data_IF_926379030326
#
_entry.id   IF_926379030326
#
_cell.length_a   1.000
_cell.length_b   1.000
_cell.length_c   1.000
_cell.angle_alpha   90.00
_cell.angle_beta   90.00
_cell.angle_gamma   90.00
#
_symmetry.space_group_name_H-M   'P 1'
#
loop_
_entity.id
_entity.type
_entity.pdbx_description
1 polymer ?
#
# COMPACT_ATOMS: atom_id res chain seq x y z
N UNK A 1 11.53 17.43 -78.99
CA UNK A 1 11.54 18.04 -78.06
C UNK A 1 10.62 16.78 -76.97
N UNK A 2 11.18 15.39 -76.12
CA UNK A 2 10.53 14.44 -75.43
C UNK A 2 10.80 14.96 -73.92
N UNK A 3 8.97 14.95 -73.64
CA UNK A 3 8.94 15.63 -71.92
C UNK A 3 9.45 14.57 -71.17
N UNK A 4 10.21 14.51 -70.19
CA UNK A 4 10.55 13.71 -69.16
C UNK A 4 9.70 14.27 -68.00
N UNK A 5 8.74 13.12 -67.51
CA UNK A 5 7.57 13.02 -66.49
C UNK A 5 8.74 12.40 -65.23
N UNK A 6 9.16 13.03 -64.13
CA UNK A 6 9.64 12.64 -63.30
C UNK A 6 8.31 11.60 -62.17
N UNK A 7 8.84 10.21 -61.93
CA UNK A 7 7.85 9.37 -61.29
C UNK A 7 8.28 9.98 -59.94
N UNK A 8 7.55 10.09 -59.01
CA UNK A 8 7.25 10.38 -57.93
C UNK A 8 6.89 9.12 -57.11
N UNK A 9 8.30 8.56 -56.83
CA UNK A 9 8.29 7.39 -55.70
C UNK A 9 8.02 8.11 -54.12
N UNK A 10 6.13 7.37 -53.91
CA UNK A 10 5.79 7.78 -52.68
C UNK A 10 6.31 6.77 -51.81
N UNK A 11 7.60 6.85 -51.17
CA UNK A 11 7.62 5.76 -49.73
C UNK A 11 7.00 5.64 -48.81
N UNK A 12 5.74 4.99 -48.62
CA UNK A 12 5.13 4.78 -47.38
C UNK A 12 6.16 4.11 -46.32
N UNK A 13 6.17 5.10 -45.95
CA UNK A 13 6.79 4.38 -44.30
C UNK A 13 5.88 4.07 -43.26
N UNK A 14 5.21 2.69 -43.32
CA UNK A 14 4.58 1.78 -42.02
C UNK A 14 5.94 2.51 -40.92
N UNK A 15 5.27 2.91 -40.41
CA UNK A 15 5.51 3.10 -39.17
C UNK A 15 5.00 2.17 -38.07
N UNK A 16 5.99 1.32 -37.66
CA UNK A 16 4.79 -0.29 -37.12
C UNK A 16 4.82 0.57 -35.76
N UNK A 17 3.63 0.39 -35.33
CA UNK A 17 2.94 0.70 -33.97
C UNK A 17 3.75 -0.25 -33.08
N UNK A 18 4.05 0.03 -32.24
CA UNK A 18 4.97 -0.71 -30.83
C UNK A 18 3.66 -1.81 -30.47
N UNK A 19 4.21 -2.74 -30.97
CA UNK A 19 3.04 -3.91 -30.60
C UNK A 19 2.53 -3.62 -28.95
N UNK A 20 1.52 -3.78 -28.60
CA UNK A 20 1.27 -3.59 -26.97
C UNK A 20 0.98 -4.97 -26.55
N UNK A 21 2.05 -4.65 -25.42
CA UNK A 21 2.69 -5.73 -24.65
C UNK A 21 1.29 -6.46 -24.22
N UNK A 22 1.26 -8.27 -24.50
CA UNK A 22 -0.06 -8.59 -24.04
C UNK A 22 0.01 -8.81 -22.43
N UNK A 23 -0.81 -7.91 -21.84
CA UNK A 23 -1.15 -8.51 -20.63
C UNK A 23 -1.27 -9.91 -19.90
N UNK A 24 -0.19 -10.20 -18.91
CA UNK A 24 0.22 -11.73 -18.35
C UNK A 24 -0.98 -12.42 -18.38
N UNK A 25 -1.85 -14.26 -19.17
CA UNK A 25 -3.19 -14.50 -18.86
C UNK A 25 -2.95 -15.09 -17.40
N UNK A 26 -4.04 -15.20 -16.61
CA UNK A 26 -4.49 -15.51 -15.47
C UNK A 26 -4.53 -16.71 -15.37
N UNK A 27 -3.77 -18.03 -15.23
CA UNK A 27 -3.66 -19.31 -15.74
C UNK A 27 -4.16 -20.05 -14.49
N UNK A 28 -4.78 -19.88 -13.39
CA UNK A 28 -5.00 -20.41 -11.85
C UNK A 28 -6.13 -21.25 -12.45
N UNK A 29 -7.20 -20.86 -12.88
CA UNK A 29 -8.45 -21.72 -13.11
C UNK A 29 -7.57 -22.50 -13.97
N UNK A 30 -6.99 -22.68 -15.01
CA UNK A 30 -6.07 -24.25 -15.61
C UNK A 30 -5.75 -24.84 -15.05
N UNK A 31 -4.90 -24.69 -13.72
CA UNK A 31 -4.01 -25.35 -12.80
C UNK A 31 -4.39 -26.71 -11.43
N UNK A 32 -3.97 -27.24 -11.67
CA UNK A 32 -4.25 -28.16 -10.61
C UNK A 32 -2.99 -28.13 -10.00
N UNK A 33 -4.10 -27.71 -8.44
CA UNK A 33 -2.95 -27.59 -7.27
C UNK A 33 -3.15 -28.49 -6.34
N UNK A 34 -2.16 -28.91 -5.59
CA UNK A 34 -1.93 -30.04 -4.55
C UNK A 34 -1.30 -29.43 -3.30
N UNK A 35 -1.75 -29.96 -2.15
CA UNK A 35 -0.96 -29.85 -1.19
C UNK A 35 -0.96 -30.85 -0.41
N UNK A 36 0.73 -31.12 -0.32
CA UNK A 36 0.87 -32.99 0.02
C UNK A 36 0.84 -33.76 -0.77
N UNK A 37 -0.16 -34.72 -0.57
CA UNK A 37 -0.78 -35.73 -1.52
C UNK A 37 -1.94 -35.77 -2.03
N UNK A 38 -2.37 -34.24 -1.15
CA UNK A 38 -4.06 -34.04 -1.44
C UNK A 38 -4.46 -32.52 -2.36
N UNK A 39 -5.33 -33.22 -3.40
CA UNK A 39 -5.85 -32.54 -4.43
C UNK A 39 -6.94 -31.42 -3.47
N UNK A 40 -6.27 -30.68 -2.96
CA UNK A 40 -7.23 -29.06 -2.79
C UNK A 40 -8.06 -28.85 -3.69
N UNK A 41 -9.62 -28.27 -3.60
CA UNK A 41 -10.68 -27.98 -4.11
C UNK A 41 -9.75 -26.10 -4.31
N UNK A 42 -9.62 -26.16 -5.53
CA UNK A 42 -8.91 -24.46 -5.99
C UNK A 42 -9.56 -23.57 -5.64
N UNK A 43 -10.77 -23.75 -4.97
CA UNK A 43 -12.06 -22.70 -4.33
C UNK A 43 -11.10 -22.16 -3.23
N UNK A 44 -10.06 -22.11 -2.41
CA UNK A 44 -10.09 -21.45 -1.54
C UNK A 44 -8.97 -20.48 -1.59
N UNK A 45 -8.10 -21.10 -2.82
CA UNK A 45 -6.61 -20.24 -3.04
C UNK A 45 -6.92 -19.34 -3.97
N UNK A 46 -8.03 -19.35 -5.06
CA UNK A 46 -8.36 -18.57 -6.00
C UNK A 46 -10.06 -18.21 -5.83
N UNK A 47 -10.75 -17.84 -4.91
CA UNK A 47 -11.91 -17.88 -4.59
C UNK A 47 -12.42 -16.24 -4.71
N UNK A 48 -11.17 -15.05 -4.56
CA UNK A 48 -11.34 -14.02 -4.31
C UNK A 48 -12.37 -13.60 -3.16
N UNK A 49 -11.89 -14.64 -1.95
CA UNK A 49 -12.12 -14.22 -0.65
C UNK A 49 -11.16 -14.01 0.14
N UNK A 50 -10.47 -13.21 0.65
CA UNK A 50 -9.47 -13.29 1.57
C UNK A 50 -9.38 -13.38 3.11
N UNK A 51 -10.78 -13.93 3.61
CA UNK A 51 -11.17 -14.47 4.49
C UNK A 51 -10.80 -15.83 4.18
N UNK A 52 -11.12 -16.30 3.43
CA UNK A 52 -11.30 -17.69 3.57
C UNK A 52 -9.21 -18.33 3.22
N UNK A 53 -8.70 -19.12 4.09
CA UNK A 53 -7.16 -19.34 4.14
C UNK A 53 -7.06 -20.66 4.10
N UNK A 54 -5.85 -20.74 3.05
CA UNK A 54 -5.70 -21.83 3.44
C UNK A 54 -4.58 -22.29 4.20
N UNK A 55 -4.10 -22.84 5.58
CA UNK A 55 -3.33 -22.67 6.51
C UNK A 55 -2.51 -24.41 5.86
N UNK A 56 -1.25 -24.61 5.87
CA UNK A 56 -0.14 -25.46 6.31
C UNK A 56 0.28 -25.58 7.60
N UNK A 57 -0.40 -26.96 8.13
CA UNK A 57 0.40 -27.56 9.02
C UNK A 57 1.81 -28.43 8.79
N UNK A 58 2.78 -27.85 9.78
CA UNK A 58 3.53 -28.78 9.53
C UNK A 58 5.13 -29.36 8.51
N UNK A 59 6.24 -30.03 8.62
CA UNK A 59 7.05 -30.07 8.10
C UNK A 59 6.84 -31.12 6.70
N UNK A 60 6.83 -30.72 5.77
CA UNK A 60 6.33 -31.98 4.67
C UNK A 60 5.53 -31.51 3.75
N UNK A 61 4.44 -30.90 3.91
CA UNK A 61 3.13 -30.25 3.51
C UNK A 61 3.76 -29.23 2.53
N UNK A 62 3.76 -29.59 1.03
CA UNK A 62 3.74 -28.34 0.04
C UNK A 62 3.06 -27.75 -0.99
N UNK A 63 2.98 -26.83 -1.44
CA UNK A 63 1.50 -25.99 -2.20
C UNK A 63 2.60 -26.55 -3.88
N UNK A 64 2.21 -27.88 -4.54
CA UNK A 64 2.44 -27.97 -5.55
C UNK A 64 1.45 -27.62 -6.79
N UNK A 65 1.65 -26.85 -7.82
CA UNK A 65 1.10 -26.00 -8.57
C UNK A 65 1.98 -26.99 -10.54
N UNK A 66 0.46 -27.91 -11.00
CA UNK A 66 0.79 -27.97 -12.68
C UNK A 66 -0.32 -27.20 -12.94
N UNK A 67 0.53 -26.71 -13.90
CA UNK A 67 -0.18 -25.50 -14.99
C UNK A 67 -0.14 -26.49 -16.80
N UNK A 68 -1.15 -26.32 -17.91
CA UNK A 68 -0.96 -26.75 -18.92
C UNK A 68 0.21 -25.83 -19.88
N UNK A 69 0.45 -24.24 -19.49
CA UNK A 69 0.81 -23.59 -20.20
C UNK A 69 2.27 -23.56 -19.33
N UNK A 70 3.43 -22.82 -19.92
CA UNK A 70 3.81 -22.15 -19.14
C UNK A 70 4.33 -21.28 -17.58
N UNK A 71 4.54 -21.15 -16.66
CA UNK A 71 4.14 -20.19 -15.47
C UNK A 71 5.37 -18.99 -15.70
N UNK A 72 4.78 -18.28 -15.76
CA UNK A 72 5.96 -16.91 -15.29
C UNK A 72 5.86 -15.98 -14.26
N UNK A 73 5.33 -16.12 -13.84
CA UNK A 73 4.99 -15.56 -12.18
C UNK A 73 4.45 -16.36 -11.37
N UNK A 74 3.95 -16.30 -9.94
CA UNK A 74 3.19 -16.32 -8.78
C UNK A 74 2.87 -15.02 -8.13
N UNK A 75 1.58 -14.54 -8.11
CA UNK A 75 1.56 -13.26 -6.91
C UNK A 75 0.39 -14.20 -5.76
N UNK A 76 1.03 -14.15 -4.82
CA UNK A 76 0.52 -14.62 -3.80
C UNK A 76 0.61 -13.39 -2.93
N UNK A 77 -1.11 -13.74 -2.22
CA UNK A 77 -2.05 -13.05 -0.92
C UNK A 77 -1.70 -14.08 0.35
N UNK A 78 -0.49 -13.68 1.25
CA UNK A 78 -0.45 -14.33 2.52
C UNK A 78 -1.39 -14.14 3.32
N UNK A 79 -2.21 -15.07 3.87
CA UNK A 79 -2.91 -15.00 5.33
C UNK A 79 -1.54 -14.35 6.61
N UNK A 80 -0.64 -14.71 6.54
CA UNK A 80 0.16 -14.14 7.66
C UNK A 80 1.33 -13.67 7.15
N UNK A 81 2.30 -12.74 7.60
CA UNK A 81 3.80 -12.34 7.46
C UNK A 81 4.19 -13.45 6.78
N UNK A 82 4.87 -13.58 5.45
CA UNK A 82 5.50 -15.03 5.24
C UNK A 82 6.40 -14.63 5.87
N UNK A 83 7.18 -15.84 5.67
CA UNK A 83 8.70 -16.42 6.16
C UNK A 83 9.49 -17.39 4.95
N UNK A 84 10.90 -17.40 5.40
CA UNK A 84 11.43 -18.32 4.29
C UNK A 84 11.24 -19.04 3.78
N UNK A 85 10.71 -19.51 2.61
CA UNK A 85 10.16 -20.86 1.84
C UNK A 85 11.26 -20.77 0.87
N UNK A 86 11.32 -22.01 0.21
CA UNK A 86 11.91 -23.06 -1.18
C UNK A 86 10.88 -22.92 -2.32
N UNK A 87 11.03 -22.05 -3.19
CA UNK A 87 10.47 -22.13 -4.39
C UNK A 87 11.24 -22.99 -5.50
N UNK A 88 10.74 -24.30 -5.87
CA UNK A 88 11.21 -25.41 -6.88
C UNK A 88 9.89 -24.67 -8.40
N UNK A 89 10.85 -25.05 -9.20
CA UNK A 89 10.66 -25.10 -10.25
C UNK A 89 10.93 -26.21 -11.33
N UNK A 90 10.10 -27.16 -12.17
CA UNK A 90 10.40 -28.11 -12.88
C UNK A 90 10.93 -27.49 -14.78
N UNK A 91 12.62 -27.52 -14.28
CA UNK A 91 12.71 -27.54 -15.68
C UNK A 91 13.44 -28.56 -16.15
N UNK A 92 13.67 -29.07 -17.24
CA UNK A 92 13.87 -30.41 -18.21
C UNK A 92 13.57 -31.78 -17.31
N UNK A 93 12.80 -31.97 -16.68
CA UNK A 93 12.74 -33.12 -15.81
C UNK A 93 12.87 -33.06 -14.67
N UNK A 94 13.59 -31.83 -14.36
CA UNK A 94 14.49 -31.98 -12.76
C UNK A 94 13.86 -30.50 -12.17
N UNK A 95 13.62 -31.01 -10.92
CA UNK A 95 13.60 -29.89 -9.77
C UNK A 95 14.53 -28.74 -9.54
N UNK A 96 14.85 -27.28 -9.58
CA UNK A 96 15.51 -26.54 -9.39
C UNK A 96 15.31 -25.88 -8.27
N UNK A 97 15.53 -25.39 -7.22
CA UNK A 97 15.39 -25.29 -5.88
C UNK A 97 16.14 -23.66 -5.35
N UNK A 98 15.14 -22.99 -5.32
CA UNK A 98 15.52 -21.50 -4.38
C UNK A 98 15.21 -20.93 -3.31
N UNK A 99 15.84 -20.54 -2.66
CA UNK A 99 15.61 -20.23 -1.34
C UNK A 99 14.92 -18.37 -1.39
N UNK A 100 13.58 -18.52 -1.52
CA UNK A 100 13.36 -17.32 -1.19
C UNK A 100 13.27 -17.00 0.35
N UNK A 101 14.00 -15.89 0.14
CA UNK A 101 14.13 -14.72 1.58
C UNK A 101 12.75 -13.76 1.58
N UNK A 102 11.91 -13.83 2.72
CA UNK A 102 10.68 -13.44 2.62
C UNK A 102 11.34 -11.88 3.03
N UNK A 103 9.99 -11.64 2.29
CA UNK A 103 9.56 -9.58 2.69
C UNK A 103 8.83 -9.73 3.48
N UNK A 104 8.66 -9.04 4.64
CA UNK A 104 7.33 -8.69 5.34
C UNK A 104 6.06 -8.18 4.45
N UNK A 105 6.18 -8.78 3.66
CA UNK A 105 4.84 -8.20 2.31
C UNK A 105 3.49 -8.91 2.21
N UNK A 106 2.65 -9.19 2.91
CA UNK A 106 1.27 -9.72 2.59
C UNK A 106 1.02 -10.06 1.27
N UNK A 107 1.05 -9.20 0.55
CA UNK A 107 1.23 -8.75 -0.77
C UNK A 107 2.11 -9.02 -1.73
N UNK A 108 2.66 -10.13 -2.66
CA UNK A 108 3.95 -10.39 -3.24
C UNK A 108 3.50 -11.43 -5.02
N UNK A 109 5.08 -10.71 -5.25
CA UNK A 109 4.62 -11.61 -6.69
C UNK A 109 6.43 -12.05 -6.38
N UNK A 110 6.52 -12.99 -7.55
CA UNK A 110 7.77 -13.91 -7.70
C UNK A 110 7.80 -14.43 -8.79
N UNK A 111 8.11 -14.23 -9.79
CA UNK A 111 8.61 -14.42 -11.00
C UNK A 111 9.34 -15.88 -11.41
N UNK A 112 8.96 -16.74 -12.59
CA UNK A 112 8.81 -18.08 -12.32
C UNK A 112 10.02 -18.37 -14.04
N UNK A 113 10.53 -19.06 -14.17
CA UNK A 113 11.36 -19.19 -15.46
C UNK A 113 10.78 -19.91 -16.47
N UNK A 114 9.11 -19.42 -16.46
CA UNK A 114 8.62 -20.44 -17.77
C UNK A 114 8.19 -21.90 -17.16
N UNK A 115 8.63 -22.46 -16.08
CA UNK A 115 8.21 -24.03 -15.78
C UNK A 115 6.46 -24.57 -15.93
N UNK A 116 6.54 -25.62 -15.77
CA UNK A 116 5.07 -25.74 -16.11
C UNK A 116 4.15 -26.37 -15.02
N UNK A 117 5.49 -26.71 -13.91
CA UNK A 117 5.58 -27.45 -12.57
C UNK A 117 5.76 -26.35 -11.90
N UNK A 118 5.34 -26.13 -10.55
CA UNK A 118 6.28 -25.42 -9.54
C UNK A 118 6.28 -25.60 -7.93
N UNK A 119 6.51 -26.12 -6.85
CA UNK A 119 6.40 -26.21 -5.51
C UNK A 119 6.70 -24.82 -4.94
N UNK A 120 6.09 -25.10 -3.55
CA UNK A 120 6.38 -23.95 -2.40
C UNK A 120 6.66 -24.67 -1.28
N UNK A 121 7.64 -24.63 -0.68
CA UNK A 121 8.03 -25.63 0.81
C UNK A 121 8.80 -24.34 2.00
N UNK A 122 7.72 -24.98 2.82
CA UNK A 122 8.54 -23.73 3.82
C UNK A 122 10.14 -24.51 4.02
N UNK A 123 10.71 -22.82 4.43
CA UNK A 123 12.65 -23.23 4.88
C UNK A 123 12.45 -23.99 5.98
N UNK A 124 13.40 -25.34 6.21
CA UNK A 124 13.83 -25.55 7.66
C UNK A 124 12.52 -26.67 8.38
N UNK A 125 13.08 -26.57 9.36
CA UNK A 125 11.72 -27.49 10.24
C UNK A 125 10.78 -26.67 11.18
N UNK A 126 10.66 -25.70 10.63
CA UNK A 126 10.03 -24.59 10.98
C UNK A 126 8.45 -24.87 11.44
N UNK A 127 8.14 -25.75 12.18
CA UNK A 127 6.55 -26.13 12.67
C UNK A 127 5.60 -24.99 12.62
N UNK A 128 5.65 -23.87 12.31
CA UNK A 128 4.70 -22.77 11.88
C UNK A 128 4.59 -22.32 11.30
N UNK A 129 3.16 -22.01 10.84
CA UNK A 129 2.19 -21.89 9.75
C UNK A 129 3.04 -21.15 8.71
N UNK A 130 2.63 -21.89 7.57
CA UNK A 130 2.60 -21.27 5.95
C UNK A 130 1.40 -20.95 5.32
N UNK A 131 0.36 -20.04 5.62
CA UNK A 131 -0.83 -19.28 4.81
C UNK A 131 -0.99 -18.69 3.58
N UNK A 132 -1.63 -19.21 2.94
CA UNK A 132 -2.22 -18.54 1.64
C UNK A 132 -3.68 -18.12 2.01
N UNK A 133 -4.06 -16.73 1.65
CA UNK A 133 -4.89 -16.43 0.92
C UNK A 133 -5.53 -16.71 -0.24
N UNK A 134 -4.83 -15.61 -0.99
CA UNK A 134 -5.42 -16.09 -2.51
C UNK A 134 -3.30 -16.55 -3.29
N UNK A 135 -3.94 -17.39 -4.52
CA UNK A 135 -2.81 -17.26 -5.22
C UNK A 135 -3.34 -17.01 -6.53
N UNK A 136 -2.37 -16.51 -7.36
CA UNK A 136 -2.67 -16.03 -8.54
C UNK A 136 -1.37 -16.94 -9.63
N UNK A 137 -1.87 -17.67 -10.94
CA UNK A 137 -0.61 -18.28 -11.62
C UNK A 137 -0.46 -17.23 -12.61
N UNK A 138 0.87 -16.83 -13.43
CA UNK A 138 0.36 -15.77 -14.51
C UNK A 138 1.40 -16.33 -15.25
N UNK A 139 0.56 -16.43 -16.62
CA UNK A 139 1.63 -16.52 -17.83
C UNK A 139 3.01 -15.83 -18.41
N UNK A 140 3.00 -15.70 -19.31
CA UNK A 140 3.70 -14.77 -20.07
C UNK A 140 3.02 -13.09 -20.36
N UNK A 141 3.83 -12.28 -20.20
CA UNK A 141 3.11 -11.06 -20.46
C UNK A 141 3.43 -10.00 -19.35
N UNK A 142 3.45 -8.52 -20.06
CA UNK A 142 3.16 -7.45 -18.89
C UNK A 142 2.07 -8.12 -17.06
N UNK A 143 2.31 -7.59 -16.11
CA UNK A 143 1.97 -7.81 -15.01
C UNK A 143 0.32 -6.98 -15.06
N UNK A 144 -0.53 -7.82 -14.76
CA UNK A 144 -2.18 -7.54 -14.74
C UNK A 144 -1.96 -6.25 -13.38
N UNK A 145 -2.82 -5.33 -13.30
CA UNK A 145 -2.84 -4.24 -12.86
C UNK A 145 -3.10 -4.45 -11.07
N UNK A 146 -3.52 -5.70 -10.93
CA UNK A 146 -4.09 -6.01 -9.24
C UNK A 146 -2.63 -6.67 -8.86
N UNK A 147 -1.68 -7.08 -9.53
CA UNK A 147 -0.09 -7.52 -9.33
C UNK A 147 0.51 -6.33 -8.40
N UNK A 148 0.44 -6.80 -7.09
CA UNK A 148 1.39 -5.54 -6.36
C UNK A 148 2.56 -6.18 -6.18
N UNK A 149 3.91 -5.19 -6.54
CA UNK A 149 5.11 -5.38 -6.76
C UNK A 149 5.87 -4.16 -5.49
N UNK A 150 5.27 -4.29 -4.15
CA UNK A 150 5.91 -3.36 -3.17
C UNK A 150 7.10 -3.26 -2.98
N UNK A 151 7.46 -1.73 -2.31
CA UNK A 151 8.60 -1.37 -2.12
C UNK A 151 9.18 -1.19 -0.42
N UNK A 152 10.16 -1.75 0.17
CA UNK A 152 10.21 -1.59 1.21
C UNK A 152 10.69 0.27 1.45
N UNK A 153 9.35 0.73 2.35
CA UNK A 153 9.64 2.40 2.32
C UNK A 153 11.61 2.89 3.41
N UNK A 154 12.06 3.87 1.91
CA UNK A 154 13.27 4.19 2.67
C UNK A 154 12.96 4.89 3.53
N UNK A 155 14.60 5.48 4.44
CA UNK A 155 14.52 5.81 5.29
C UNK A 155 14.20 7.67 5.45
N UNK A 156 13.69 7.54 4.42
CA UNK A 156 12.99 9.03 4.56
C UNK A 156 11.47 9.30 3.30
N UNK A 157 10.68 10.35 3.70
CA UNK A 157 9.67 10.04 2.35
C UNK A 157 9.01 11.86 2.56
N UNK A 158 8.42 12.31 1.34
CA UNK A 158 7.97 14.17 0.76
C UNK A 158 7.06 13.76 2.25
N UNK A 159 5.43 12.45 2.41
CA UNK A 159 4.77 12.86 2.62
C UNK A 159 4.59 11.46 3.89
N UNK A 160 4.48 11.73 5.12
CA UNK A 160 3.53 10.40 5.60
C UNK A 160 1.65 10.16 5.93
N UNK A 161 1.21 10.03 6.06
CA UNK A 161 -0.26 9.70 6.23
C UNK A 161 -0.33 8.30 7.25
N UNK A 162 -1.08 9.45 8.34
CA UNK A 162 -1.52 7.90 9.76
C UNK A 162 -2.85 8.57 9.84
N UNK A 163 -3.62 7.01 9.75
CA UNK A 163 -4.73 6.67 9.93
C UNK A 163 -5.02 6.05 10.91
N UNK A 164 -6.34 5.63 11.14
CA UNK A 164 -6.72 4.60 12.01
C UNK A 164 -6.90 3.47 11.84
N UNK A 165 -8.10 2.78 11.00
CA UNK A 165 -7.96 1.96 10.65
C UNK A 165 -8.05 1.80 8.81
N UNK A 166 -8.14 0.59 8.36
CA UNK A 166 -8.01 0.27 6.98
C UNK A 166 -9.64 0.62 6.22
N UNK A 167 -9.70 1.93 5.84
CA UNK A 167 -10.47 2.15 5.12
C UNK A 167 -10.19 3.94 5.10
N UNK A 168 -9.78 4.50 6.57
CA UNK A 168 -10.12 5.85 6.70
C UNK A 168 -9.22 6.48 5.69
N UNK A 169 -7.79 5.93 4.71
CA UNK A 169 -6.91 6.37 4.12
C UNK A 169 -7.61 7.28 2.93
N UNK A 170 -8.32 6.60 2.32
CA UNK A 170 -9.78 7.33 1.53
C UNK A 170 -10.65 7.57 1.72
N UNK A 171 -11.68 7.25 3.09
CA UNK A 171 -12.72 8.10 3.28
C UNK A 171 -12.78 9.77 3.72
N UNK A 172 -11.69 9.79 4.26
CA UNK A 172 -11.32 11.02 5.46
C UNK A 172 -10.33 11.99 4.71
N UNK A 173 -9.46 11.34 3.64
CA UNK A 173 -8.34 11.90 3.25
C UNK A 173 -8.51 11.81 1.72
N UNK A 174 -9.10 11.20 1.21
CA UNK A 174 -9.59 11.61 -0.22
C UNK A 174 -8.70 11.52 -1.15
N UNK A 175 -8.37 12.46 -2.39
CA UNK A 175 -7.48 12.53 -3.16
C UNK A 175 -6.38 12.19 -2.69
N UNK A 176 -5.61 12.67 -1.53
CA UNK A 176 -4.08 12.98 -1.14
C UNK A 176 -3.59 11.69 -1.88
N UNK A 177 -3.53 10.80 -1.71
CA UNK A 177 -2.82 9.41 -1.90
C UNK A 177 -2.76 9.65 -3.57
N UNK A 178 -3.80 9.17 -3.86
CA UNK A 178 -4.23 9.69 -5.89
C UNK A 178 -3.09 10.66 -6.52
N UNK A 179 -3.31 11.80 -5.56
CA UNK A 179 -2.60 13.30 -6.09
C UNK A 179 -1.04 12.69 -6.12
N UNK A 180 -0.67 12.76 -4.30
CA UNK A 180 0.92 12.90 -4.16
C UNK A 180 1.51 11.34 -4.69
N UNK A 181 0.92 10.16 -4.26
CA UNK A 181 1.97 9.40 -4.46
C UNK A 181 1.68 8.84 -6.26
N UNK A 182 0.50 9.09 -6.12
CA UNK A 182 0.14 8.54 -8.01
C UNK A 182 0.14 9.38 -9.12
N UNK A 183 0.18 10.80 -9.26
CA UNK A 183 0.00 11.52 -10.06
C UNK A 183 1.77 12.26 -10.01
N UNK A 184 2.05 12.71 -9.09
CA UNK A 184 2.98 13.31 -8.41
C UNK A 184 3.83 12.98 -8.18
N UNK A 185 3.92 11.46 -8.00
CA UNK A 185 5.14 10.25 -8.13
C UNK A 185 5.71 10.65 -6.81
N UNK A 186 5.47 11.36 -5.95
CA UNK A 186 6.12 11.60 -4.39
C UNK A 186 6.33 10.62 -3.88
N UNK A 187 7.07 10.41 -2.75
CA UNK A 187 7.57 9.39 -1.79
C UNK A 187 6.70 9.29 -1.00
N UNK A 188 5.95 8.31 -0.75
CA UNK A 188 4.57 8.76 0.16
C UNK A 188 4.23 7.74 1.47
N UNK A 189 4.80 7.43 2.27
CA UNK A 189 4.16 6.32 3.68
C UNK A 189 3.32 6.43 3.91
N UNK A 190 2.61 5.43 4.28
CA UNK A 190 1.26 5.09 4.74
C UNK A 190 1.54 4.21 6.25
N UNK A 191 0.60 5.10 7.20
CA UNK A 191 0.63 4.49 8.36
C UNK A 191 -0.70 4.49 8.77
N UNK A 192 -0.93 2.71 9.30
CA UNK A 192 -2.22 2.31 9.84
C UNK A 192 -1.85 1.87 11.14
N UNK A 193 -2.77 2.67 11.99
CA UNK A 193 -2.72 2.54 13.36
C UNK A 193 -3.01 1.38 14.37
N UNK A 194 -4.18 0.35 13.32
CA UNK A 194 -5.10 -0.88 14.17
C UNK A 194 -4.71 -1.35 12.45
N UNK A 195 -5.03 -2.71 12.94
CA UNK A 195 -5.53 -3.83 12.36
C UNK A 195 -6.16 -4.95 12.40
N UNK A 196 -6.80 -4.97 12.20
CA UNK A 196 -8.30 -5.71 13.26
C UNK A 196 -8.10 -7.77 12.40
N UNK A 197 -8.12 -8.19 11.12
CA UNK A 197 -8.45 -9.05 10.74
C UNK A 197 -7.36 -9.13 9.50
N UNK A 198 -7.06 -9.76 8.87
CA UNK A 198 -6.29 -10.15 7.38
C UNK A 198 -6.72 -10.05 6.45
N UNK A 199 -8.05 -10.08 6.02
CA UNK A 199 -8.83 -9.65 5.01
C UNK A 199 -8.62 -8.21 5.36
N UNK A 200 -9.23 -6.91 6.17
CA UNK A 200 -8.60 -5.73 6.26
C UNK A 200 -7.19 -5.55 5.88
N UNK A 201 -6.36 -6.21 6.44
CA UNK A 201 -5.09 -5.63 6.03
C UNK A 201 -4.90 -5.92 3.90
N UNK A 202 -5.55 -7.17 3.44
CA UNK A 202 -5.74 -6.96 2.41
C UNK A 202 -6.08 -5.90 1.46
N UNK A 203 -7.64 -5.57 2.13
CA UNK A 203 -8.21 -4.72 1.44
C UNK A 203 -7.41 -3.35 1.66
N UNK A 204 -6.87 -3.31 2.57
CA UNK A 204 -5.84 -1.83 2.55
C UNK A 204 -5.31 -1.85 1.36
N UNK A 205 -4.00 -3.02 1.37
CA UNK A 205 -3.67 -3.17 0.49
C UNK A 205 -3.86 -3.13 -0.75
N UNK A 206 -4.97 -3.49 -1.29
CA UNK A 206 -5.56 -3.37 -2.77
C UNK A 206 -5.96 -1.72 -2.97
N UNK A 207 -6.41 -1.34 -1.87
CA UNK A 207 -6.86 0.60 -1.87
C UNK A 207 -5.74 1.19 -2.06
N UNK A 208 -4.30 0.81 -1.09
CA UNK A 208 -3.57 1.35 -1.55
C UNK A 208 -3.08 1.25 -2.30
N UNK A 209 -2.57 0.13 -3.80
CA UNK A 209 -2.16 -0.23 -4.41
C UNK A 209 -3.08 0.51 -5.60
N UNK A 210 -4.15 0.75 -5.57
CA UNK A 210 -5.07 1.56 -6.18
C UNK A 210 -5.11 2.81 -6.71
N UNK A 211 -4.30 3.83 -4.95
CA UNK A 211 -3.97 4.49 -5.36
C UNK A 211 -2.71 5.83 -5.92
N UNK A 212 -1.89 4.39 -6.05
CA UNK A 212 -0.61 4.54 -6.76
C UNK A 212 0.29 4.39 -5.67
N UNK A 213 -0.14 4.51 -4.66
CA UNK A 213 1.04 3.62 -3.82
C UNK A 213 2.03 2.59 -3.61
N UNK A 214 3.42 2.92 -3.45
CA UNK A 214 4.01 1.56 -3.72
C UNK A 214 5.20 1.45 -3.05
N UNK A 215 5.31 2.22 -1.60
CA UNK A 215 5.78 1.71 -0.31
C UNK A 215 4.64 1.00 0.15
N UNK A 216 5.50 -0.11 1.03
CA UNK A 216 4.46 -1.07 1.82
C UNK A 216 4.57 -0.25 3.01
N UNK A 217 2.88 -0.38 3.62
CA UNK A 217 2.34 0.34 4.32
C UNK A 217 3.02 -0.37 5.65
N UNK A 218 3.03 0.80 6.88
CA UNK A 218 3.25 0.38 8.27
C UNK A 218 2.36 -0.07 9.03
N UNK A 219 1.96 -0.97 9.26
CA UNK A 219 0.82 -1.92 9.81
C UNK A 219 0.76 -2.16 11.41
N UNK A 220 0.83 -1.39 12.40
CA UNK A 220 0.56 -1.21 13.68
C UNK A 220 -0.48 -2.12 14.50
N UNK A 221 0.08 -3.00 15.52
CA UNK A 221 -0.65 -3.79 15.73
C UNK A 221 -1.72 -3.49 17.03
N UNK A 222 -2.34 -2.34 17.01
CA UNK A 222 -3.18 -1.68 18.22
C UNK A 222 -3.90 -2.35 18.15
N UNK A 223 -4.52 -2.68 19.32
CA UNK A 223 -6.07 -3.25 19.85
C UNK A 223 -7.13 -2.15 18.96
N UNK A 224 -7.91 -2.58 18.50
CA UNK A 224 -8.89 -1.87 17.91
C UNK A 224 -10.15 -2.25 18.62
N UNK A 225 -10.47 -1.17 19.60
CA UNK A 225 -12.25 -0.78 19.94
C UNK A 225 -12.50 0.10 19.95
N UNK A 226 -13.62 0.25 19.45
CA UNK A 226 -14.47 1.52 19.56
C UNK A 226 -14.81 1.91 20.67
N UNK A 227 -14.52 3.35 20.66
CA UNK A 227 -14.84 4.32 21.73
C UNK A 227 -14.76 5.85 21.14
N UNK A 228 -15.21 6.50 22.21
CA UNK A 228 -15.95 8.14 21.60
C UNK A 228 -14.84 9.28 22.32
N UNK A 229 -14.17 8.60 23.03
CA UNK A 229 -13.08 9.65 24.24
C UNK A 229 -11.66 9.00 23.82
N UNK A 230 -10.66 10.06 23.60
CA UNK A 230 -9.01 10.09 23.57
C UNK A 230 -8.81 9.58 24.70
N UNK A 231 -9.54 9.71 26.26
CA UNK A 231 -8.83 8.79 27.20
C UNK A 231 -8.54 7.40 26.84
N UNK A 232 -10.09 6.98 26.60
CA UNK A 232 -10.39 5.50 26.49
C UNK A 232 -9.32 4.75 25.56
N UNK A 233 -9.05 6.01 24.28
CA UNK A 233 -8.35 5.44 23.35
C UNK A 233 -6.79 5.08 23.71
N UNK A 234 -6.19 5.66 24.69
CA UNK A 234 -5.10 5.86 24.94
C UNK A 234 -4.94 4.77 26.13
N UNK A 235 -6.31 4.02 27.02
CA UNK A 235 -6.13 2.89 28.07
C UNK A 235 -5.74 1.94 26.93
N UNK A 236 -6.96 1.80 25.46
CA UNK A 236 -6.23 0.76 24.84
C UNK A 236 -5.36 0.68 24.60
N UNK A 237 -4.34 1.51 23.94
CA UNK A 237 -3.21 1.11 22.64
C UNK A 237 -1.97 1.01 23.69
N UNK A 238 -2.53 1.85 25.35
CA UNK A 238 -1.15 1.79 26.13
C UNK A 238 -0.33 3.45 26.07
N UNK A 239 -0.68 4.36 26.80
CA UNK A 239 -0.18 5.51 26.01
C UNK A 239 1.21 5.64 26.20
N UNK A 240 2.27 5.01 26.52
CA UNK A 240 4.02 4.90 26.26
C UNK A 240 3.87 4.21 25.48
N UNK A 241 3.21 3.02 24.82
CA UNK A 241 3.43 2.67 23.76
C UNK A 241 3.06 3.90 22.32
N UNK A 242 2.21 4.18 22.45
CA UNK A 242 1.36 4.83 21.26
C UNK A 242 2.37 5.67 21.03
N UNK A 243 2.95 6.47 21.94
CA UNK A 243 3.68 7.52 21.79
C UNK A 243 4.86 7.24 21.36
N UNK A 244 5.48 6.30 22.15
CA UNK A 244 6.88 6.06 21.04
C UNK A 244 6.64 5.76 19.91
N UNK A 245 5.44 4.47 19.49
CA UNK A 245 5.38 4.58 18.00
C UNK A 245 5.32 5.94 17.33
N UNK A 246 4.72 6.76 17.70
CA UNK A 246 4.36 8.02 16.78
C UNK A 246 5.74 8.73 16.74
N UNK A 247 6.63 8.70 17.84
CA UNK A 247 7.57 8.69 17.67
C UNK A 247 9.06 8.55 17.01
N UNK A 248 9.08 6.86 16.93
CA UNK A 248 9.73 6.31 16.09
C UNK A 248 9.17 6.22 14.33
N UNK A 249 7.74 6.42 14.38
CA UNK A 249 7.83 6.20 13.13
C UNK A 249 7.91 7.95 12.29
N UNK A 250 8.50 8.85 13.24
CA UNK A 250 8.81 10.38 12.49
C UNK A 250 10.60 10.13 12.40
N UNK A 251 11.09 9.38 13.15
CA UNK A 251 12.65 9.38 13.28
C UNK A 251 12.88 8.44 12.02
N UNK A 252 12.51 7.24 11.81
CA UNK A 252 12.22 6.05 10.95
C UNK A 252 12.34 6.46 9.55
N UNK A 253 11.55 7.39 8.81
CA UNK A 253 10.57 7.97 7.92
C UNK A 253 11.18 8.94 7.26
N UNK A 254 11.69 10.15 8.37
CA UNK A 254 11.91 11.39 8.23
C UNK A 254 11.12 12.13 7.43
N UNK A 255 9.73 11.96 7.59
CA UNK A 255 8.88 12.81 6.80
C UNK A 255 8.95 14.47 6.87
N UNK A 256 8.93 15.18 5.67
CA UNK A 256 8.69 16.42 5.72
C UNK A 256 7.52 17.16 6.02
N UNK A 257 6.33 16.35 5.24
CA UNK A 257 5.05 16.80 5.61
C UNK A 257 4.25 15.37 6.90
N UNK A 258 3.68 15.90 7.57
CA UNK A 258 2.59 14.32 8.03
C UNK A 258 1.22 15.05 7.89
N UNK A 259 0.09 14.13 7.31
CA UNK A 259 -1.56 14.66 7.43
C UNK A 259 -2.07 13.11 7.72
N UNK A 260 -2.94 13.59 8.74
CA UNK A 260 -3.86 12.80 9.89
C UNK A 260 -5.13 13.62 10.34
N UNK A 261 -5.80 12.90 11.30
CA UNK A 261 -7.37 12.82 11.31
C UNK A 261 -7.59 14.12 12.25
N UNK A 262 -8.64 14.69 12.34
CA UNK A 262 -9.10 15.29 13.26
C UNK A 262 -8.85 15.58 14.54
N UNK A 263 -8.49 16.38 15.83
CA UNK A 263 -8.41 16.47 16.65
C UNK A 263 -9.68 15.59 17.42
N UNK A 264 -11.06 15.97 17.05
CA UNK A 264 -12.32 15.84 17.73
C UNK A 264 -12.87 14.13 17.48
N UNK A 265 -11.81 13.73 16.19
CA UNK A 265 -11.47 12.69 15.35
C UNK A 265 -13.38 12.22 14.53
N UNK A 266 -13.23 11.82 13.65
CA UNK A 266 -14.18 11.49 12.54
C UNK A 266 -15.27 10.99 13.40
N UNK A 267 -16.71 11.32 13.46
CA UNK A 267 -17.14 10.89 14.05
C UNK A 267 -17.63 10.79 15.38
N UNK A 268 -16.49 11.48 15.95
CA UNK A 268 -15.99 11.31 17.85
C UNK A 268 -15.34 10.24 17.81
N UNK A 269 -14.92 9.39 16.85
CA UNK A 269 -14.02 7.99 17.21
C UNK A 269 -12.78 8.16 17.94
N UNK A 270 -12.18 7.78 18.94
CA UNK A 270 -11.50 7.70 19.86
C UNK A 270 -10.13 7.67 19.21
N UNK A 271 -9.71 6.46 17.94
CA UNK A 271 -8.63 6.18 17.84
C UNK A 271 -8.39 7.17 16.86
N UNK A 272 -9.40 7.87 16.18
CA UNK A 272 -8.97 9.05 14.95
C UNK A 272 -8.43 10.51 15.87
N UNK A 273 -8.87 10.60 17.21
CA UNK A 273 -8.76 11.50 18.27
C UNK A 273 -7.47 11.26 18.47
N UNK A 274 -6.71 9.81 18.66
CA UNK A 274 -5.51 9.31 18.90
C UNK A 274 -4.33 9.48 18.03
N UNK A 275 -4.74 9.53 16.98
CA UNK A 275 -3.91 10.11 15.71
C UNK A 275 -3.44 10.80 15.80
N UNK A 276 -4.32 12.07 15.79
CA UNK A 276 -4.03 13.62 15.82
C UNK A 276 -3.15 13.96 16.89
N UNK A 277 -3.35 13.43 18.48
CA UNK A 277 -3.04 13.61 19.33
C UNK A 277 -1.41 13.10 19.29
N UNK A 278 -1.47 11.69 19.05
CA UNK A 278 0.01 11.31 18.61
C UNK A 278 0.85 12.18 17.81
N UNK A 279 0.19 12.90 16.42
CA UNK A 279 1.20 13.35 15.83
C UNK A 279 1.71 14.76 16.45
N UNK A 280 0.47 15.50 16.87
CA UNK A 280 0.95 16.56 17.56
C UNK A 280 2.23 16.44 18.89
N UNK A 281 2.05 15.26 20.01
CA UNK A 281 2.95 15.04 20.61
C UNK A 281 4.24 14.79 19.68
N UNK A 282 4.35 13.39 19.20
CA UNK A 282 5.33 13.60 17.87
C UNK A 282 6.10 14.90 17.57
N UNK A 283 5.28 15.72 17.15
CA UNK A 283 6.41 17.11 16.57
C UNK A 283 6.81 17.84 17.72
N UNK A 284 6.42 17.68 18.72
CA UNK A 284 6.68 18.20 19.75
C UNK A 284 8.56 17.63 20.36
N UNK A 285 8.24 16.33 20.35
CA UNK A 285 9.66 15.27 21.26
C UNK A 285 10.43 14.51 19.78
N UNK A 286 9.88 14.39 18.72
CA UNK A 286 10.93 13.52 17.72
C UNK A 286 12.09 14.16 18.03
N UNK A 287 12.10 15.55 17.47
CA UNK A 287 13.70 16.13 17.73
C UNK A 287 14.13 16.04 18.79
N UNK A 288 13.87 15.94 19.87
CA UNK A 288 14.65 15.62 21.27
C UNK A 288 15.52 14.48 21.25
N UNK A 289 16.42 14.10 21.02
CA UNK A 289 17.26 12.83 21.32
C UNK A 289 17.60 12.28 22.69
N UNK A 290 17.01 13.30 23.98
CA UNK A 290 16.55 12.75 25.09
C UNK A 290 15.55 11.54 25.68
N UNK A 291 14.71 12.03 24.68
CA UNK A 291 13.53 11.26 24.67
C UNK A 291 13.67 9.87 23.95
N UNK A 292 12.89 8.60 24.08
CA UNK A 292 13.33 7.56 23.64
C UNK A 292 14.37 7.18 23.16
N UNK A 293 15.43 7.56 23.71
CA UNK A 293 17.33 7.42 23.29
C UNK A 293 17.59 6.46 22.14
N UNK A 294 16.61 5.21 22.63
CA UNK A 294 17.42 3.91 21.48
C UNK A 294 16.79 3.89 19.90
N UNK A 295 15.40 4.68 19.63
CA UNK A 295 14.65 5.05 19.02
C UNK A 295 15.79 5.98 17.79
N UNK A 296 16.23 7.19 18.83
CA UNK A 296 17.19 8.45 18.40
C UNK A 296 18.46 7.84 17.76
N UNK A 297 18.85 6.76 19.21
CA UNK A 297 20.53 6.45 18.15
C UNK A 297 20.28 5.62 17.07
N UNK A 298 18.92 4.69 16.71
CA UNK A 298 18.56 3.80 15.62
C UNK A 298 18.23 4.60 14.22
N UNK A 299 17.77 5.77 14.51
CA UNK A 299 17.10 6.58 12.86
C UNK A 299 17.75 7.74 13.36
N UNK A 300 18.24 8.61 14.50
CA UNK A 300 18.64 9.88 14.51
C UNK A 300 17.43 10.47 14.74
N UNK A 301 17.31 11.71 15.88
CA UNK A 301 16.21 12.98 15.95
C UNK A 301 15.96 13.56 14.49
N UNK A 302 14.91 14.01 14.75
CA UNK A 302 13.96 14.28 13.36
C UNK A 302 12.94 15.24 13.53
N UNK A 303 12.64 16.03 12.76
CA UNK A 303 11.89 17.42 12.74
C UNK A 303 11.12 17.38 11.59
N UNK A 304 9.72 16.90 11.86
CA UNK A 304 9.11 17.37 10.01
C UNK A 304 8.85 18.69 10.21
N UNK A 305 8.59 19.30 9.29
CA UNK A 305 8.66 20.90 8.85
C UNK A 305 6.79 20.66 8.45
N UNK A 306 5.70 20.50 8.84
CA UNK A 306 4.69 20.62 8.64
C UNK A 306 3.51 19.59 9.67
N UNK A 307 2.81 19.41 9.95
CA UNK A 307 1.59 18.73 10.27
C UNK A 307 0.21 19.61 10.31
N UNK A 308 -0.03 18.41 9.26
CA UNK A 308 -1.64 18.57 8.79
C UNK A 308 -2.71 18.16 9.22
N UNK A 309 -3.37 18.37 9.84
CA UNK A 309 -5.08 17.54 10.72
C UNK A 309 -6.10 17.96 9.36
N UNK A 310 -6.83 17.21 9.73
CA UNK A 310 -8.41 16.75 8.80
C UNK A 310 -9.04 18.01 9.57
N UNK A 311 -10.04 18.73 8.99
CA UNK A 311 -11.23 19.53 9.15
C UNK A 311 -10.57 20.71 10.82
N UNK A 312 -9.17 20.73 10.40
CA UNK A 312 -8.56 21.38 11.55
C UNK A 312 -8.75 23.06 10.75
N UNK A 313 -9.58 23.78 12.14
CA UNK A 313 -9.94 25.19 12.00
C UNK A 313 -8.60 26.30 11.32
N UNK A 314 -7.78 26.05 12.19
CA UNK A 314 -6.30 27.32 11.80
C UNK A 314 -5.61 27.18 10.64
N UNK A 315 -5.54 28.21 10.01
CA UNK A 315 -4.16 28.31 8.51
C UNK A 315 -4.97 27.13 7.65
N UNK A 316 -6.11 27.09 7.66
CA UNK A 316 -7.11 26.36 6.71
C UNK A 316 -6.78 26.15 5.44
N UNK A 317 -7.05 24.73 4.87
CA UNK A 317 -6.05 24.40 3.27
C UNK A 317 -7.20 23.89 3.15
N UNK A 318 -7.42 24.11 1.46
CA UNK A 318 -8.71 23.08 0.57
C UNK A 318 -8.15 22.90 -0.39
N UNK A 319 -8.03 21.61 -0.59
CA UNK A 319 -7.45 21.04 -1.72
C UNK A 319 -8.62 20.72 -3.40
N UNK A 320 -7.81 20.80 -3.73
CA UNK A 320 -8.53 20.10 -5.31
C UNK A 320 -8.27 18.92 -5.95
N UNK A 321 -9.65 18.02 -5.49
CA UNK A 321 -9.32 16.63 -5.62
C UNK A 321 -9.82 16.21 -6.90
N UNK A 322 -10.66 17.68 -7.66
CA UNK A 322 -11.56 17.55 -8.62
C UNK A 322 -10.98 17.66 -10.62
N UNK A 323 -9.37 17.95 -10.01
CA UNK A 323 -8.79 17.80 -11.28
C UNK A 323 -8.55 16.60 -12.19
N UNK A 324 -8.36 16.04 -13.34
CA UNK A 324 -8.21 15.19 -13.86
C UNK A 324 -6.71 14.61 -13.31
N UNK A 325 -6.36 13.25 -13.12
CA UNK A 325 -5.29 13.18 -13.68
C UNK A 325 -4.46 12.10 -14.79
N UNK A 326 -3.55 12.55 -14.71
CA UNK A 326 -2.58 11.55 -15.86
C UNK A 326 -2.60 10.25 -15.80
N UNK A 327 -2.05 10.00 -14.46
CA UNK A 327 -1.58 8.58 -13.95
C UNK A 327 -2.92 7.88 -13.80
N UNK A 328 -4.32 8.38 -13.67
CA UNK A 328 -5.32 7.79 -13.79
C UNK A 328 -6.49 7.56 -14.84
N UNK A 329 -5.70 8.17 -16.13
CA UNK A 329 -6.61 7.96 -17.52
C UNK A 329 -7.60 9.34 -17.64
N UNK A 330 -7.44 10.28 -16.79
CA UNK A 330 -8.38 11.18 -16.47
C UNK A 330 -9.04 10.94 -15.65
N UNK A 331 -9.32 10.32 -14.84
CA UNK A 331 -10.21 10.42 -13.65
C UNK A 331 -9.61 11.50 -12.75
N UNK A 332 -10.41 12.07 -11.66
CA UNK A 332 -10.05 12.75 -10.78
C UNK A 332 -9.47 11.99 -9.42
N UNK A 333 -8.81 12.84 -8.72
CA UNK A 333 -8.23 12.35 -7.57
C UNK A 333 -9.40 11.68 -6.21
N UNK A 334 -10.73 12.55 -6.41
CA UNK A 334 -11.92 12.12 -5.41
C UNK A 334 -12.43 10.88 -6.69
N UNK A 335 -12.35 10.60 -7.51
CA UNK A 335 -12.89 9.13 -8.36
C UNK A 335 -11.97 8.51 -8.08
N UNK A 336 -10.62 8.51 -8.09
CA UNK A 336 -9.41 7.53 -7.60
C UNK A 336 -9.96 7.21 -6.61
N UNK A 337 -10.14 8.02 -4.91
CA UNK A 337 -10.22 7.24 -3.73
C UNK A 337 -11.61 6.18 -3.48
N UNK A 338 -12.83 7.31 -4.74
CA UNK A 338 -13.84 6.35 -4.42
C UNK A 338 -13.46 4.91 -5.23
N UNK A 339 -13.09 4.58 -6.41
CA UNK A 339 -12.71 3.57 -6.58
C UNK A 339 -11.84 2.65 -5.84
N UNK A 340 -10.86 3.14 -4.88
CA UNK A 340 -10.12 2.67 -4.16
C UNK A 340 -11.12 1.82 -2.57
N UNK A 341 -11.85 3.17 -2.31
CA UNK A 341 -12.88 2.63 -1.41
C UNK A 341 -13.38 1.62 -1.96
N UNK A 342 -13.70 0.90 -2.70
CA UNK A 342 -14.76 -0.52 -3.32
C UNK A 342 -13.60 -1.29 -2.71
N UNK A 343 -11.98 -1.38 -2.80
CA UNK A 343 -10.94 -2.59 -2.51
C UNK A 343 -11.70 -3.04 -0.67
N UNK A 344 -12.39 -2.12 -0.45
CA UNK A 344 -12.76 -2.13 1.45
C UNK A 344 -14.21 -3.03 1.47
N UNK A 345 -14.08 -4.65 0.66
CA UNK A 345 -15.02 -5.00 0.37
C UNK A 345 -15.91 -5.19 1.43
N UNK A 346 -15.34 -5.74 2.86
CA UNK A 346 -15.93 -5.92 4.43
C UNK A 346 -16.96 -4.39 4.62
N UNK A 347 -16.79 -3.43 3.68
CA UNK A 347 -17.58 -2.18 4.61
C UNK A 347 -18.03 -1.91 3.63
N UNK A 348 -18.68 -2.17 2.56
CA UNK A 348 -19.33 -1.77 1.51
C UNK A 348 -20.90 -2.25 1.98
N UNK A 349 -21.19 -3.20 3.07
CA UNK A 349 -22.15 -3.04 3.51
C UNK A 349 -22.91 -2.18 4.27
N UNK A 350 -21.89 -1.24 5.02
CA UNK A 350 -22.44 -0.14 5.39
C UNK A 350 -22.43 1.24 4.95
N UNK A 351 -23.64 1.22 4.34
CA UNK A 351 -24.15 2.81 3.23
C UNK A 351 -23.68 3.85 4.00
N UNK A 352 -23.47 4.02 5.16
CA UNK A 352 -23.61 5.05 5.53
C UNK A 352 -21.78 5.91 5.21
N UNK A 353 -21.15 4.68 5.09
CA UNK A 353 -19.23 5.20 4.76
C UNK A 353 -19.05 5.58 3.05
N UNK A 354 -18.85 6.41 3.07
CA UNK A 354 -18.28 6.45 1.59
C UNK A 354 -17.15 7.66 1.78
N UNK A 355 -16.50 7.69 0.30
CA UNK A 355 -15.58 8.79 0.37
C UNK A 355 -16.05 10.15 0.64
N UNK A 356 -15.84 11.05 1.24
CA UNK A 356 -16.68 12.03 2.15
C UNK A 356 -16.36 13.26 1.12
N UNK A 357 -17.37 13.53 0.39
CA UNK A 357 -17.43 14.64 -0.96
C UNK A 357 -17.04 16.00 -0.08
N UNK A 358 -16.88 17.27 -1.05
CA UNK A 358 -16.73 18.65 -0.54
C UNK A 358 -17.56 19.02 0.67
N UNK A 359 -18.43 19.16 -0.21
CA UNK A 359 -19.61 19.65 1.10
C UNK A 359 -20.40 18.93 2.28
N UNK A 360 -19.87 17.51 2.66
CA UNK A 360 -20.00 16.95 3.88
C UNK A 360 -19.13 17.24 5.51
N UNK A 361 -19.78 17.40 6.42
CA UNK A 361 -19.47 17.59 7.82
C UNK A 361 -17.86 17.24 8.13
N UNK A 362 -17.64 16.14 6.67
CA UNK A 362 -16.23 15.17 7.41
C UNK A 362 -15.70 15.52 6.19
N UNK A 363 -15.64 16.47 5.38
CA UNK A 363 -15.10 16.65 3.48
C UNK A 363 -13.94 16.31 3.60
N UNK A 364 -13.33 15.50 2.79
CA UNK A 364 -12.11 15.20 2.27
C UNK A 364 -11.39 15.78 1.78
N UNK A 365 -11.65 17.61 1.45
CA UNK A 365 -11.27 18.31 0.95
C UNK A 365 -10.35 19.49 2.27
N UNK A 366 -10.71 19.30 3.46
CA UNK A 366 -10.83 20.22 4.46
C UNK A 366 -9.79 20.13 5.24
N UNK A 367 -8.81 20.71 5.58
CA UNK A 367 -7.64 20.54 6.47
C UNK A 367 -7.12 22.03 6.96
N UNK A 368 -6.18 21.61 7.89
CA UNK A 368 -5.90 23.19 8.71
C UNK A 368 -4.49 22.52 8.89
N UNK A 369 -3.30 23.23 9.18
CA UNK A 369 -1.50 23.17 9.15
C UNK A 369 -1.55 23.65 10.86
N UNK A 370 -1.36 22.62 11.41
CA UNK A 370 -1.86 22.74 12.90
C UNK A 370 0.37 22.46 13.28
N UNK A 371 1.13 22.65 12.82
CA UNK A 371 1.86 23.30 12.93
C UNK A 371 3.32 23.08 11.95
N UNK A 372 3.97 23.72 12.01
CA UNK A 372 5.08 24.42 10.55
C UNK A 372 6.53 24.67 11.68
N UNK A 373 7.50 24.40 11.35
CA UNK A 373 9.05 25.05 11.18
C UNK A 373 9.41 26.09 10.12
N UNK A 374 8.64 26.08 9.10
CA UNK A 374 8.67 26.68 7.62
C UNK A 374 7.58 27.96 7.53
N UNK A 375 6.98 28.23 8.36
CA UNK A 375 6.05 29.14 8.23
C UNK A 375 4.71 29.06 7.49
N UNK A 376 3.83 29.55 7.69
CA UNK A 376 1.96 29.38 7.73
C UNK A 376 2.17 29.23 5.78
N UNK A 377 1.31 28.95 5.22
CA UNK A 377 0.81 28.21 3.97
C UNK A 377 0.06 29.99 3.23
N UNK A 378 0.54 29.98 1.91
CA UNK A 378 0.03 31.33 1.34
C UNK A 378 -0.83 30.68 0.53
N UNK A 379 -0.86 29.86 -0.54
CA UNK A 379 -2.17 29.38 -1.67
C UNK A 379 -2.66 28.48 -1.07
N UNK A 380 -2.50 27.71 0.20
CA UNK A 380 -3.28 26.78 0.82
C UNK A 380 -3.77 26.09 -0.04
N UNK A 381 -3.53 25.29 -0.84
CA UNK A 381 -3.87 24.23 -1.91
C UNK A 381 -3.04 23.04 -2.09
N UNK A 382 -2.14 22.84 -1.42
CA UNK A 382 -0.78 22.26 -1.63
C UNK A 382 -0.15 21.78 0.17
N UNK A 383 -0.14 20.26 0.20
CA UNK A 383 0.94 20.24 1.58
C UNK A 383 1.96 19.94 1.37
N UNK A 384 2.76 19.93 0.09
CA UNK A 384 4.48 20.38 -0.20
C UNK A 384 4.41 22.06 -0.02
N UNK A 385 3.60 23.12 -0.17
CA UNK A 385 4.01 24.30 -0.20
C UNK A 385 4.50 24.77 0.64
N UNK A 386 6.04 25.51 0.24
CA UNK A 386 7.39 25.91 0.71
C UNK A 386 8.09 24.44 1.57
N UNK A 387 7.92 23.23 1.03
CA UNK A 387 8.71 22.55 1.21
C UNK A 387 9.93 22.33 0.29
N UNK A 388 11.38 22.29 1.09
CA UNK A 388 12.73 21.92 0.73
C UNK A 388 12.61 20.62 0.45
N UNK A 389 12.93 20.59 -0.63
CA UNK A 389 13.71 18.59 -1.01
C UNK A 389 13.87 18.06 -0.17
N UNK A 390 13.66 17.05 0.12
CA UNK A 390 14.78 16.02 1.82
C UNK A 390 15.60 15.84 1.47
N UNK A 391 16.90 16.65 1.76
CA UNK A 391 17.98 15.87 2.12
C UNK A 391 18.47 14.30 2.28
N UNK A 392 17.78 14.01 2.60
CA UNK A 392 17.64 12.22 2.68
C UNK A 392 17.36 11.58 1.69
N UNK A 393 16.81 12.36 0.66
CA UNK A 393 16.03 11.66 -0.62
C UNK A 393 17.26 10.77 -1.21
N UNK A 394 18.02 9.70 -1.95
CA UNK A 394 19.06 9.59 -2.80
C UNK A 394 18.23 9.32 -4.16
N UNK A 395 18.68 10.09 -4.97
CA UNK A 395 18.05 10.36 -6.39
C UNK A 395 18.05 9.32 -6.80
N UNK A 396 16.84 8.48 -7.21
CA UNK A 396 16.91 7.12 -7.98
C UNK A 396 16.70 5.37 -7.40
N UNK A 397 15.90 6.04 -6.32
CA UNK A 397 15.44 4.99 -5.62
C UNK A 397 13.82 4.62 -6.67
#
# INVERSE_FOLDING_TARGET
MKKIIPLLLLVLLLQALPAQAQEAEDLTPLCGILVGSKAITVGRLSDRDYDTVWLGDNAGKNITINSPKNIHGLYICWAETPRDFVLEEKVDGQWRETLIKARPFKHDYYPISGATEVRLKPAGNSRKWFGVAELFVLGAGDLPPYVQTWKEPGLSCDLLLLHAHPDDEVLFFGGTLPHYAGELKKNVVVAALTSSRPLRESELLNSLWKTGVRNYPVIASFYDKHSLKLKTAYEIAGKNKAQRFAVELLRRYKPQVVVTHDVKGEYGHGMHQLCADLMLYAFDVAADPQKYKDTATQYGAWQMSKLYLHLYRENPLVMDWDQPLSAFSGQTAFEVAQDAYRMHVSQQRYKQYKVEPRDSDYSSYHYGLARTTVGPDVAQNDFLENIVANPYQVEGQ
#
